data_IF_292518242409
#
_entry.id   IF_292518242409
#
_cell.length_a   1.000
_cell.length_b   1.000
_cell.length_c   1.000
_cell.angle_alpha   90.00
_cell.angle_beta   90.00
_cell.angle_gamma   90.00
#
_symmetry.space_group_name_H-M   'P 1'
#
loop_
_entity.id
_entity.type
_entity.pdbx_description
1 polymer ?
#
# COMPACT_ATOMS: atom_id res chain seq x y z
N UNK A 1 1.62 0.68 13.02
CA UNK A 1 2.34 1.42 14.24
C UNK A 1 2.33 2.87 14.09
N UNK A 2 1.49 3.42 14.68
CA UNK A 2 1.86 5.27 15.40
C UNK A 2 3.58 5.74 15.40
N UNK A 3 4.34 6.21 15.04
CA UNK A 3 5.80 6.37 15.04
C UNK A 3 4.95 7.74 15.96
N UNK A 4 5.01 7.30 17.61
CA UNK A 4 4.96 8.93 18.17
C UNK A 4 6.69 8.96 18.88
N UNK A 5 7.11 9.66 17.64
CA UNK A 5 7.30 11.15 18.12
C UNK A 5 8.49 11.40 19.44
N UNK A 6 8.56 10.45 20.20
CA UNK A 6 8.60 9.83 21.77
C UNK A 6 10.30 10.32 21.66
N UNK A 7 11.17 10.12 20.62
CA UNK A 7 12.25 9.93 20.41
C UNK A 7 13.30 11.08 19.97
N UNK A 8 12.27 11.99 19.45
CA UNK A 8 13.65 13.50 19.52
C UNK A 8 13.43 14.05 20.37
N UNK A 9 13.16 13.85 21.76
CA UNK A 9 13.38 14.82 22.69
C UNK A 9 14.70 14.88 23.88
N UNK A 10 14.98 14.05 23.32
CA UNK A 10 16.48 13.63 24.13
C UNK A 10 17.82 13.77 23.49
N UNK A 11 17.45 14.33 22.17
CA UNK A 11 18.40 13.75 21.10
C UNK A 11 18.87 15.69 21.33
N UNK A 12 20.37 15.80 21.38
CA UNK A 12 21.66 17.06 21.42
C UNK A 12 21.56 17.54 20.34
N UNK A 13 21.70 16.63 19.34
CA UNK A 13 22.04 16.93 17.61
C UNK A 13 21.27 15.87 16.88
N UNK A 14 20.59 16.28 15.37
CA UNK A 14 19.70 15.81 14.73
C UNK A 14 20.70 15.93 13.17
N UNK A 15 20.40 15.71 12.32
CA UNK A 15 20.69 15.31 11.02
C UNK A 15 19.71 15.47 10.25
N UNK A 16 19.12 16.04 9.34
CA UNK A 16 17.85 16.34 8.59
C UNK A 16 18.23 15.78 6.87
N UNK A 17 17.92 15.10 6.04
CA UNK A 17 17.94 14.17 4.93
C UNK A 17 16.68 14.48 4.22
N UNK A 18 16.49 15.92 3.49
CA UNK A 18 15.24 16.19 2.84
C UNK A 18 15.15 15.66 1.43
N UNK A 19 14.39 14.85 0.86
CA UNK A 19 14.34 14.52 -0.42
C UNK A 19 13.34 13.66 -0.99
N UNK A 20 12.86 13.75 -2.43
CA UNK A 20 11.58 13.32 -2.21
C UNK A 20 11.52 11.69 -3.06
N UNK A 21 13.36 11.16 -2.80
CA UNK A 21 13.42 9.28 -2.55
C UNK A 21 12.28 8.75 -3.48
N UNK A 22 12.74 8.96 -4.51
CA UNK A 22 11.80 8.33 -5.76
C UNK A 22 12.36 7.51 -6.84
N UNK A 23 13.36 5.80 -6.25
CA UNK A 23 13.07 5.73 -4.81
C UNK A 23 14.34 6.31 -4.14
N UNK A 24 14.23 5.77 -2.81
CA UNK A 24 15.23 6.27 -2.16
C UNK A 24 16.60 5.12 -2.22
N UNK A 25 17.68 4.85 -2.30
CA UNK A 25 18.86 4.10 -2.83
C UNK A 25 19.98 4.50 -1.87
N UNK A 26 21.26 3.25 -2.01
CA UNK A 26 22.70 3.40 -1.46
C UNK A 26 23.39 4.98 -1.28
N UNK A 27 23.06 5.31 -2.28
CA UNK A 27 23.87 6.49 -2.35
C UNK A 27 23.23 8.08 -1.19
N UNK A 28 21.83 7.83 -1.10
CA UNK A 28 21.42 7.93 0.11
C UNK A 28 22.02 7.81 2.06
N UNK A 29 22.03 6.28 1.74
CA UNK A 29 22.26 5.99 2.87
C UNK A 29 23.68 6.36 3.22
N UNK A 30 24.54 6.54 2.58
CA UNK A 30 26.23 6.51 2.36
C UNK A 30 26.23 7.53 3.00
N UNK A 31 25.76 8.65 2.04
CA UNK A 31 25.90 10.07 2.76
C UNK A 31 25.08 10.57 4.36
N UNK A 32 24.16 10.21 4.36
CA UNK A 32 23.74 10.38 5.53
C UNK A 32 24.45 9.87 6.94
N UNK A 33 25.16 8.21 6.44
CA UNK A 33 25.32 7.48 7.64
C UNK A 33 27.30 8.96 7.86
N UNK A 34 27.69 8.93 6.70
CA UNK A 34 28.94 9.25 6.85
C UNK A 34 29.03 10.96 7.44
N UNK A 35 27.80 11.59 7.17
CA UNK A 35 27.30 12.87 8.20
C UNK A 35 27.04 12.36 9.20
N UNK A 36 26.89 11.55 10.01
CA UNK A 36 26.66 10.79 11.32
C UNK A 36 27.43 10.57 11.81
N UNK A 37 28.30 10.16 11.22
CA UNK A 37 29.31 9.54 12.09
C UNK A 37 30.31 11.08 12.06
N UNK A 38 30.77 11.75 11.18
CA UNK A 38 31.52 13.04 10.86
C UNK A 38 31.29 13.87 12.16
N UNK A 39 30.18 14.83 12.32
CA UNK A 39 29.68 14.92 12.86
C UNK A 39 28.79 14.78 14.48
N UNK A 40 29.16 13.35 14.15
CA UNK A 40 28.80 12.79 15.86
C UNK A 40 27.27 12.84 16.38
N UNK A 41 26.27 13.05 15.37
CA UNK A 41 24.82 12.91 15.60
C UNK A 41 24.17 12.05 16.14
N UNK A 42 23.69 12.26 17.00
CA UNK A 42 22.71 11.60 17.54
C UNK A 42 21.63 10.78 16.68
N UNK A 43 20.96 11.33 15.53
CA UNK A 43 20.39 10.71 15.06
C UNK A 43 19.74 11.33 13.09
N UNK A 44 19.88 10.62 12.43
CA UNK A 44 19.48 11.24 11.04
C UNK A 44 17.86 11.11 10.98
N UNK A 45 17.22 11.96 10.86
CA UNK A 45 15.73 11.82 10.39
C UNK A 45 15.79 11.94 8.74
N UNK A 46 14.93 11.23 8.06
CA UNK A 46 15.11 11.08 6.73
C UNK A 46 13.50 12.02 6.33
N UNK A 47 13.64 12.88 5.46
CA UNK A 47 11.95 13.48 5.30
C UNK A 47 11.51 13.35 3.98
N UNK A 48 10.74 12.52 3.69
CA UNK A 48 10.38 12.05 2.11
C UNK A 48 9.04 13.52 1.70
N UNK A 49 9.72 14.07 0.97
CA UNK A 49 9.19 15.43 0.68
C UNK A 49 7.24 15.46 0.03
N UNK A 50 6.37 15.86 0.30
CA UNK A 50 4.55 15.94 0.53
C UNK A 50 4.88 15.95 -0.76
N UNK A 51 4.08 17.21 -1.26
CA UNK A 51 4.07 17.73 -2.74
C UNK A 51 4.85 18.59 -3.25
N UNK A 52 5.97 17.79 -3.98
CA UNK A 52 7.19 19.06 -3.83
C UNK A 52 7.16 20.34 -4.86
N UNK A 53 7.00 21.79 -4.62
CA UNK A 53 6.28 22.76 -5.52
C UNK A 53 7.28 22.47 -6.61
N UNK A 54 8.37 22.35 -6.86
CA UNK A 54 9.66 22.08 -8.17
C UNK A 54 9.15 20.94 -8.71
N UNK A 55 8.57 19.85 -8.57
CA UNK A 55 8.17 18.72 -9.43
C UNK A 55 6.60 18.74 -10.03
N UNK A 56 6.04 20.10 -9.98
CA UNK A 56 4.89 20.15 -10.49
C UNK A 56 4.77 19.33 -12.21
N UNK A 57 5.05 19.06 -13.02
CA UNK A 57 5.36 18.25 -14.56
C UNK A 57 6.04 17.31 -14.42
N UNK A 58 6.53 16.66 -13.75
CA UNK A 58 7.28 15.26 -13.44
C UNK A 58 6.21 14.22 -13.02
N UNK A 59 6.00 13.05 -13.32
CA UNK A 59 5.35 12.09 -12.53
C UNK A 59 6.48 11.58 -11.66
N UNK A 60 6.05 11.89 -10.46
CA UNK A 60 6.42 11.82 -8.99
C UNK A 60 5.94 10.79 -8.48
N UNK A 61 5.97 9.28 -8.01
CA UNK A 61 5.61 8.01 -6.87
C UNK A 61 5.08 8.76 -6.01
N UNK A 62 3.73 7.99 -5.53
CA UNK A 62 2.91 8.93 -5.03
C UNK A 62 3.65 8.14 -3.29
N UNK A 63 3.06 9.68 -2.83
CA UNK A 63 4.16 10.06 -1.72
C UNK A 63 3.69 9.13 -0.70
N UNK A 64 3.08 8.03 -0.27
CA UNK A 64 3.32 6.92 0.48
C UNK A 64 4.40 5.87 0.23
N UNK A 65 4.32 5.56 -1.06
CA UNK A 65 5.44 4.50 -1.87
C UNK A 65 6.78 5.39 -1.12
N UNK A 66 7.19 6.16 -1.93
CA UNK A 66 8.19 6.56 -1.15
C UNK A 66 8.48 6.91 -0.10
N UNK A 67 7.44 7.00 1.24
CA UNK A 67 8.02 7.01 2.61
C UNK A 67 8.01 5.67 2.99
N UNK A 68 6.99 4.63 2.56
CA UNK A 68 7.45 3.25 2.74
C UNK A 68 8.64 2.49 1.97
N UNK A 69 9.21 3.14 1.46
CA UNK A 69 10.60 2.89 0.84
C UNK A 69 11.10 3.80 1.79
N UNK A 70 11.39 4.54 2.54
CA UNK A 70 12.31 5.34 3.07
C UNK A 70 12.45 4.45 4.17
N UNK A 71 11.04 4.08 4.82
CA UNK A 71 11.08 2.97 5.93
C UNK A 71 12.00 2.08 5.85
N UNK A 72 11.76 1.13 4.30
CA UNK A 72 12.43 0.04 5.24
C UNK A 72 13.96 0.47 4.37
N UNK A 73 14.37 1.24 3.90
CA UNK A 73 16.03 1.06 3.56
C UNK A 73 16.59 1.40 4.97
N UNK A 74 15.86 2.14 5.87
CA UNK A 74 16.32 2.84 7.06
C UNK A 74 16.26 2.15 8.70
N UNK A 75 15.66 1.11 8.40
CA UNK A 75 14.53 0.16 9.22
C UNK A 75 15.83 -0.70 10.21
N UNK A 76 17.29 -0.74 9.28
CA UNK A 76 17.97 -1.87 9.65
C UNK A 76 19.27 -0.95 10.70
N UNK A 77 18.88 0.41 10.39
CA UNK A 77 19.88 1.30 11.07
C UNK A 77 19.37 2.21 12.39
N UNK A 78 19.79 1.90 13.62
CA UNK A 78 19.19 2.22 14.83
C UNK A 78 19.24 4.02 14.67
N UNK A 79 20.12 4.34 14.03
CA UNK A 79 20.05 5.78 14.04
C UNK A 79 19.65 6.33 13.18
N UNK A 80 18.93 6.01 12.25
CA UNK A 80 18.01 6.43 11.08
C UNK A 80 16.77 6.43 11.76
N UNK A 81 15.96 7.36 11.18
CA UNK A 81 14.62 7.26 11.21
C UNK A 81 13.52 8.26 10.32
N UNK A 82 12.38 8.37 9.96
CA UNK A 82 11.46 8.98 8.81
C UNK A 82 10.74 9.32 9.43
N UNK A 83 10.75 10.61 9.02
CA UNK A 83 9.50 11.72 9.56
C UNK A 83 8.47 11.65 8.60
N UNK A 84 7.28 11.94 8.49
CA UNK A 84 6.12 11.91 7.87
C UNK A 84 5.29 13.61 7.80
N UNK A 85 6.17 14.29 8.30
CA UNK A 85 5.84 15.52 8.94
C UNK A 85 5.59 16.34 7.41
N UNK A 86 6.09 16.11 5.77
CA UNK A 86 5.63 16.73 5.15
C UNK A 86 5.10 16.00 4.19
N UNK A 87 4.53 15.04 4.09
CA UNK A 87 3.85 13.67 3.89
C UNK A 87 2.00 14.03 4.43
N UNK A 88 2.23 14.53 5.55
CA UNK A 88 0.86 14.60 6.37
C UNK A 88 0.61 16.18 6.40
N UNK A 89 1.46 17.28 6.05
CA UNK A 89 1.29 18.70 5.85
C UNK A 89 0.15 19.08 4.15
N UNK A 90 -0.76 19.51 4.51
CA UNK A 90 -1.68 19.69 3.51
C UNK A 90 -0.80 21.20 2.92
N UNK A 91 -0.90 21.00 1.29
CA UNK A 91 -0.66 22.21 0.51
C UNK A 91 0.99 22.16 -0.07
N UNK A 92 1.95 22.98 -0.29
CA UNK A 92 2.97 23.31 -0.73
C UNK A 92 3.97 23.09 0.29
N UNK A 93 5.26 22.01 0.58
CA UNK A 93 5.87 22.28 1.97
C UNK A 93 7.67 22.91 1.21
N UNK A 94 7.58 24.41 2.56
CA UNK A 94 9.34 24.61 2.29
C UNK A 94 9.66 23.62 3.36
N UNK A 95 11.18 24.04 3.40
CA UNK A 95 12.35 23.58 4.46
C UNK A 95 12.21 24.40 5.67
N UNK A 96 11.97 25.57 5.86
CA UNK A 96 11.87 26.02 6.49
C UNK A 96 10.33 26.27 7.49
N UNK A 97 9.63 25.91 7.00
CA UNK A 97 8.21 25.10 8.16
C UNK A 97 8.43 23.93 8.48
N UNK A 98 9.07 22.81 7.53
CA UNK A 98 9.87 21.71 8.53
C UNK A 98 10.53 21.72 9.32
N UNK A 99 11.83 22.79 8.84
CA UNK A 99 12.89 22.71 10.26
C UNK A 99 11.92 23.12 11.86
N UNK A 100 11.31 24.46 11.09
CA UNK A 100 10.61 25.03 12.42
C UNK A 100 9.62 23.94 13.03
N UNK A 101 8.91 23.16 12.27
CA UNK A 101 7.93 21.97 13.16
C UNK A 101 8.77 21.01 13.54
N UNK A 102 9.85 20.51 13.32
CA UNK A 102 11.04 19.68 14.04
C UNK A 102 11.34 20.16 14.98
N UNK A 103 11.75 21.72 15.11
CA UNK A 103 12.78 22.08 16.41
C UNK A 103 11.56 22.48 17.35
N UNK A 104 10.07 22.45 17.40
CA UNK A 104 9.36 22.55 18.43
C UNK A 104 8.81 20.95 18.95
N UNK A 105 9.45 19.72 18.27
CA UNK A 105 9.14 18.60 18.57
C UNK A 105 10.52 18.01 19.35
N UNK A 106 11.58 18.68 18.88
CA UNK A 106 12.90 18.71 19.91
C UNK A 106 12.80 19.32 21.38
N UNK A 107 13.74 18.87 22.13
CA UNK A 107 14.48 19.89 22.89
C UNK A 107 15.02 21.04 22.31
N UNK A 108 14.69 22.18 23.43
CA UNK A 108 15.09 23.71 22.84
C UNK A 108 16.89 23.95 22.41
N UNK A 109 17.41 23.51 23.06
CA UNK A 109 18.63 23.61 22.56
C UNK A 109 19.43 22.57 21.73
N UNK A 110 18.68 21.45 20.97
CA UNK A 110 18.70 20.76 19.70
C UNK A 110 19.65 21.83 18.75
N UNK A 111 20.79 21.01 18.44
CA UNK A 111 21.66 21.55 17.04
C UNK A 111 20.89 20.25 15.62
N UNK A 112 20.51 21.01 15.08
CA UNK A 112 19.94 20.47 13.60
C UNK A 112 21.11 20.90 12.22
N UNK A 113 21.24 20.07 11.68
CA UNK A 113 22.26 19.67 10.69
C UNK A 113 21.42 19.16 9.25
N UNK A 114 21.35 20.17 8.21
CA UNK A 114 20.51 20.05 7.37
C UNK A 114 21.60 19.43 6.08
N UNK A 115 21.43 17.83 5.80
CA UNK A 115 22.01 17.67 4.38
C UNK A 115 21.81 18.01 3.22
N UNK A 116 22.59 18.89 2.89
CA UNK A 116 21.99 18.78 0.79
C UNK A 116 23.42 18.60 -0.02
N UNK A 117 22.75 18.60 -0.96
CA UNK A 117 23.56 18.66 -2.17
C UNK A 117 24.66 19.89 -2.25
N UNK A 118 25.94 19.76 -2.73
CA UNK A 118 26.25 20.94 -3.06
C UNK A 118 25.50 22.20 -4.06
N UNK A 119 25.24 21.46 -5.03
CA UNK A 119 24.34 22.61 -6.02
C UNK A 119 23.10 23.30 -5.41
N UNK A 120 22.13 22.29 -4.42
CA UNK A 120 21.06 23.09 -3.52
C UNK A 120 21.75 24.18 -2.84
N UNK A 121 23.62 24.48 -2.39
CA UNK A 121 23.55 25.68 -1.93
C UNK A 121 23.86 26.73 -2.96
N UNK A 122 24.16 26.49 -3.86
CA UNK A 122 24.13 27.96 -5.22
C UNK A 122 22.41 28.82 -5.46
N UNK A 123 21.85 28.15 -4.96
CA UNK A 123 20.78 28.16 -5.00
C UNK A 123 19.78 28.24 -3.35
N UNK A 124 20.15 28.38 -2.39
CA UNK A 124 19.86 28.69 -0.99
C UNK A 124 19.17 29.84 -0.73
N UNK A 125 19.62 30.78 -1.33
CA UNK A 125 19.04 32.27 -1.45
C UNK A 125 17.94 32.40 -1.95
N UNK A 126 17.19 31.53 -2.99
CA UNK A 126 16.06 31.75 -3.44
C UNK A 126 15.05 30.77 -2.51
N UNK A 127 15.42 29.96 -1.64
CA UNK A 127 14.17 29.85 -0.86
C UNK A 127 13.69 30.48 -0.43
N UNK A 128 12.73 29.95 0.61
CA UNK A 128 11.58 30.88 1.62
C UNK A 128 12.72 31.03 2.85
N UNK A 129 12.36 32.18 3.08
CA UNK A 129 13.07 32.79 4.41
C UNK A 129 14.62 32.32 4.35
N UNK A 130 15.20 32.42 3.58
CA UNK A 130 16.69 31.68 3.82
C UNK A 130 17.80 32.27 4.90
N UNK A 131 17.57 33.33 5.00
CA UNK A 131 18.29 34.25 6.28
C UNK A 131 17.74 33.03 7.81
N UNK A 132 16.71 33.45 7.91
CA UNK A 132 15.76 32.65 8.92
C UNK A 132 16.27 30.90 8.85
N UNK A 133 16.62 30.32 8.05
CA UNK A 133 16.78 29.22 7.87
C UNK A 133 17.91 29.18 8.36
N UNK A 134 19.17 29.90 7.76
CA UNK A 134 20.21 29.64 7.84
C UNK A 134 20.97 29.69 9.64
N UNK A 135 19.54 30.63 9.83
CA UNK A 135 19.77 31.11 11.62
C UNK A 135 19.15 29.29 12.53
N UNK A 136 18.34 28.80 11.79
CA UNK A 136 18.13 27.56 12.61
C UNK A 136 18.83 26.38 12.47
N UNK A 137 19.69 26.01 11.32
CA UNK A 137 20.18 24.99 11.39
C UNK A 137 21.61 25.18 10.70
N UNK A 138 22.46 24.12 10.91
CA UNK A 138 23.84 24.21 10.02
C UNK A 138 23.55 23.77 8.96
N UNK A 139 24.51 23.52 7.97
CA UNK A 139 24.26 23.05 6.54
C UNK A 139 25.10 22.18 6.32
N UNK A 140 25.42 20.88 5.79
CA UNK A 140 26.53 20.14 5.54
C UNK A 140 26.01 20.20 3.73
N UNK A 141 26.81 20.64 3.19
CA UNK A 141 27.08 20.71 1.84
C UNK A 141 28.22 19.53 1.71
N UNK A 142 27.18 18.64 0.88
CA UNK A 142 27.78 17.07 0.23
C UNK A 142 28.14 17.14 -1.32
N UNK A 143 29.18 16.76 -1.52
CA UNK A 143 29.80 16.38 -3.11
C UNK A 143 30.40 15.52 -3.45
N UNK A 144 30.52 14.79 -4.97
CA UNK A 144 31.19 13.73 -4.78
C UNK A 144 32.54 14.19 -5.16
N UNK A 145 33.71 13.47 -5.41
CA UNK A 145 35.08 14.06 -6.21
C UNK A 145 34.83 14.27 -7.41
N UNK A 146 35.71 15.52 -7.46
CA UNK A 146 35.59 16.29 -9.08
C UNK A 146 34.75 17.24 -9.07
N UNK A 147 34.28 17.33 -7.94
CA UNK A 147 33.25 18.46 -7.84
C UNK A 147 33.63 20.23 -7.95
N UNK A 148 33.61 21.21 -8.61
CA UNK A 148 34.31 22.57 -8.25
C UNK A 148 34.33 23.14 -7.33
N UNK A 149 35.08 23.01 -6.50
CA UNK A 149 34.97 23.67 -5.29
C UNK A 149 35.24 25.08 -5.02
N UNK A 150 35.59 25.65 -6.35
CA UNK A 150 36.06 27.15 -5.82
C UNK A 150 34.81 28.10 -6.00
N UNK A 151 33.70 27.64 -7.00
CA UNK A 151 32.68 28.55 -7.01
C UNK A 151 31.77 27.98 -5.79
N UNK A 152 32.14 26.75 -5.45
CA UNK A 152 31.10 26.51 -3.55
C UNK A 152 31.63 27.24 -2.98
N UNK A 153 33.37 27.53 -2.78
CA UNK A 153 33.69 28.40 -2.02
C UNK A 153 33.14 29.51 -2.10
N UNK A 154 33.50 30.19 -2.81
CA UNK A 154 33.06 31.83 -2.83
C UNK A 154 31.77 31.85 -2.67
N UNK A 155 30.61 31.24 -2.86
CA UNK A 155 29.22 31.19 -2.16
C UNK A 155 28.83 31.26 -0.75
N UNK A 156 29.90 29.97 0.47
CA UNK A 156 29.96 29.99 0.76
C UNK A 156 30.62 30.84 1.98
N UNK A 157 31.61 31.43 1.32
CA UNK A 157 32.33 33.00 2.20
C UNK A 157 31.06 33.77 2.11
N UNK A 158 30.60 34.41 0.77
CA UNK A 158 29.52 35.00 1.06
C UNK A 158 28.22 35.04 2.02
N UNK A 159 27.86 34.08 2.30
CA UNK A 159 26.78 33.59 3.17
C UNK A 159 27.38 34.18 4.58
N UNK A 160 28.52 33.34 5.07
CA UNK A 160 29.17 33.32 6.60
C UNK A 160 29.58 34.49 6.57
N UNK A 161 29.73 35.41 5.83
CA UNK A 161 29.91 36.89 5.96
C UNK A 161 28.82 37.56 6.25
N UNK A 162 28.01 37.15 5.61
CA UNK A 162 26.20 38.07 5.47
C UNK A 162 25.40 37.47 6.67
N UNK A 163 25.38 36.05 6.89
CA UNK A 163 24.50 35.32 8.04
C UNK A 163 25.72 34.80 8.50
N UNK A 164 25.11 34.81 10.22
CA UNK A 164 26.17 34.02 10.75
C UNK A 164 25.65 32.32 11.14
N UNK A 165 26.08 31.50 10.39
CA UNK A 165 25.58 30.46 9.58
C UNK A 165 26.57 29.69 9.59
N UNK A 166 26.47 28.28 9.98
CA UNK A 166 27.56 27.40 9.94
C UNK A 166 27.51 26.49 8.27
N UNK A 167 27.75 26.75 7.72
CA UNK A 167 27.96 25.85 6.41
C UNK A 167 29.19 24.85 6.11
N UNK A 168 29.04 24.00 6.60
CA UNK A 168 30.14 22.91 6.36
C UNK A 168 30.14 22.15 4.91
N UNK A 169 31.27 21.56 4.70
CA UNK A 169 31.73 20.92 3.44
C UNK A 169 32.31 19.95 4.01
N UNK A 170 31.73 18.59 3.12
CA UNK A 170 32.04 17.29 3.29
C UNK A 170 32.28 16.22 2.29
N UNK A 171 33.01 16.25 1.70
CA UNK A 171 33.35 15.00 0.28
C UNK A 171 32.94 13.50 0.62
N UNK A 172 31.83 13.31 0.24
CA UNK A 172 31.14 11.54 0.31
C UNK A 172 31.63 10.73 -0.51
N UNK A 173 31.79 9.19 -0.59
CA UNK A 173 31.93 7.92 -1.59
C UNK A 173 31.77 8.64 -2.60
N UNK A 174 32.45 8.47 -3.91
CA UNK A 174 31.15 8.82 -5.05
C UNK A 174 30.81 7.03 -5.40
N UNK A 175 29.68 7.51 -5.12
CA UNK A 175 28.57 6.34 -5.55
C UNK A 175 27.37 6.88 -6.75
N UNK A 176 27.74 6.34 -7.73
CA UNK A 176 27.38 7.05 -8.93
C UNK A 176 25.92 6.34 -9.64
N UNK A 177 24.97 6.34 -7.85
CA UNK A 177 23.73 6.33 -7.87
C UNK A 177 22.80 6.96 -7.73
N UNK A 178 21.90 7.37 -9.22
CA UNK A 178 20.85 8.56 -9.06
C UNK A 178 19.38 7.21 -9.16
N UNK A 179 18.01 7.89 -8.48
CA UNK A 179 17.18 7.42 -8.27
C UNK A 179 16.45 7.44 -10.19
N UNK A 180 16.80 8.72 -10.84
CA UNK A 180 16.36 8.69 -11.97
C UNK A 180 16.57 7.36 -13.08
N UNK A 181 18.15 7.40 -12.86
CA UNK A 181 18.70 5.72 -13.73
C UNK A 181 18.06 4.56 -13.10
N UNK A 182 17.95 4.54 -11.52
CA UNK A 182 17.01 3.26 -11.29
C UNK A 182 15.41 3.10 -11.61
N UNK A 183 15.00 3.96 -11.70
CA UNK A 183 13.27 4.00 -12.54
C UNK A 183 13.46 3.77 -14.12
N UNK A 184 14.62 3.87 -14.61
CA UNK A 184 14.60 3.83 -16.49
C UNK A 184 15.20 2.25 -16.09
N UNK A 185 15.98 1.84 -15.71
CA UNK A 185 16.58 0.48 -15.77
C UNK A 185 14.95 -0.26 -15.13
N UNK A 186 14.38 -0.27 -14.43
CA UNK A 186 13.28 -0.90 -13.28
C UNK A 186 12.05 -0.77 -15.01
N UNK A 187 11.80 0.14 -15.43
CA UNK A 187 10.77 0.34 -16.75
C UNK A 187 11.55 -0.35 -17.94
N UNK A 188 12.92 -0.97 -18.03
CA UNK A 188 13.67 -1.58 -19.07
C UNK A 188 13.46 -2.72 -18.71
N UNK A 189 13.15 -3.30 -17.76
CA UNK A 189 13.38 -4.48 -16.76
C UNK A 189 15.21 -4.85 -16.67
N UNK A 190 15.65 -4.34 -16.89
CA UNK A 190 17.22 -3.95 -16.46
C UNK A 190 17.48 -4.21 -14.79
N UNK A 191 18.39 -4.97 -14.43
CA UNK A 191 18.59 -5.07 -12.76
C UNK A 191 18.82 -3.78 -12.06
N UNK A 192 18.63 -3.83 -10.96
CA UNK A 192 18.17 -2.82 -9.82
C UNK A 192 18.68 -3.23 -8.42
N UNK A 193 19.60 -4.36 -8.56
CA UNK A 193 20.10 -4.93 -7.74
C UNK A 193 21.43 -4.30 -7.16
N UNK A 194 21.68 -4.10 -6.08
CA UNK A 194 23.09 -3.34 -5.28
C UNK A 194 23.20 -2.38 -5.32
N UNK A 195 21.64 -1.33 -6.27
CA UNK A 195 21.68 0.17 -6.50
C UNK A 195 21.09 0.58 -5.23
N UNK A 196 20.29 -0.21 -4.45
CA UNK A 196 19.65 0.30 -3.20
C UNK A 196 19.42 -0.80 -2.73
N UNK A 197 18.89 -1.05 -1.14
CA UNK A 197 18.47 -1.69 -0.43
C UNK A 197 17.47 -2.97 -0.78
N UNK A 198 18.02 -4.29 -0.28
CA UNK A 198 16.97 -5.08 -1.11
C UNK A 198 15.67 -5.11 -0.59
N UNK A 199 15.16 -5.08 0.36
CA UNK A 199 13.57 -4.50 0.90
C UNK A 199 13.07 -3.39 0.07
N UNK A 200 14.01 -2.33 -0.51
CA UNK A 200 13.15 -1.41 -1.39
C UNK A 200 13.26 -2.17 -2.54
N UNK A 201 13.92 -2.93 -3.20
CA UNK A 201 14.07 -3.69 -4.50
C UNK A 201 13.11 -4.75 -4.29
N UNK A 202 12.49 -5.64 -2.93
CA UNK A 202 11.38 -6.55 -3.22
C UNK A 202 9.87 -5.56 -3.74
N UNK A 203 9.88 -4.65 -2.43
CA UNK A 203 8.89 -3.18 -2.97
C UNK A 203 8.36 -2.94 -4.21
N UNK A 204 9.71 -2.60 -4.86
CA UNK A 204 9.32 -1.82 -6.35
C UNK A 204 8.93 -2.99 -7.10
N UNK A 205 9.57 -4.30 -6.88
CA UNK A 205 8.47 -5.44 -7.80
C UNK A 205 7.69 -5.84 -7.42
N UNK A 206 6.98 -5.62 -6.05
CA UNK A 206 5.77 -6.61 -5.52
C UNK A 206 4.77 -5.30 -5.70
N UNK A 207 5.32 -4.02 -5.96
CA UNK A 207 4.09 -2.57 -6.09
C UNK A 207 4.06 -2.17 -7.80
N UNK A 208 4.85 -3.64 -8.55
CA UNK A 208 5.00 -2.86 -9.77
C UNK A 208 5.84 -1.23 -10.30
N UNK A 209 6.03 -1.18 -9.59
CA UNK A 209 7.19 0.53 -9.36
C UNK A 209 7.93 0.51 -10.56
N UNK A 210 7.54 1.97 -10.88
CA UNK A 210 8.38 2.38 -12.17
C UNK A 210 8.02 1.48 -13.72
N UNK A 211 7.26 1.16 -13.91
CA UNK A 211 6.79 0.17 -15.04
C UNK A 211 5.63 1.01 -15.56
N UNK A 212 5.68 0.63 -17.07
CA UNK A 212 4.99 1.81 -18.17
C UNK A 212 3.27 1.27 -18.38
N UNK A 213 2.57 0.34 -17.44
CA UNK A 213 1.51 -0.15 -17.71
C UNK A 213 0.86 0.28 -16.67
N UNK A 214 0.87 1.22 -15.52
CA UNK A 214 -0.35 1.81 -14.88
C UNK A 214 0.20 3.35 -13.86
N UNK A 215 -1.08 3.82 -13.93
CA UNK A 215 -0.85 5.12 -12.97
C UNK A 215 -0.25 4.64 -11.96
N UNK A 216 1.16 5.22 -11.65
CA UNK A 216 1.41 5.03 -9.94
C UNK A 216 0.59 5.78 -9.05
N UNK A 217 -0.94 5.24 -9.00
CA UNK A 217 -1.36 5.57 -8.04
C UNK A 217 -1.51 4.66 -6.75
N UNK A 218 -1.96 4.96 -5.13
CA UNK A 218 -1.48 3.92 -4.42
C UNK A 218 -2.71 2.69 -4.41
N UNK A 219 -2.04 1.66 -5.36
CA UNK A 219 -2.95 0.39 -4.90
C UNK A 219 -2.09 -0.42 -3.79
N UNK A 220 -3.06 -0.18 -2.91
CA UNK A 220 -2.50 -1.18 -1.61
C UNK A 220 -2.99 -2.58 -1.97
N UNK A 221 -3.76 -3.19 -2.62
CA UNK A 221 -4.04 -4.32 -3.04
C UNK A 221 -2.69 -4.64 -4.55
N UNK A 222 -2.61 -6.01 -4.49
CA UNK A 222 -1.75 -6.59 -5.18
C UNK A 222 -2.73 -6.86 -6.55
N UNK A 223 -1.71 -6.64 -7.37
CA UNK A 223 -2.17 -7.10 -8.79
C UNK A 223 -2.75 -8.56 -8.82
N UNK A 224 -3.71 -8.81 -10.39
CA UNK A 224 -4.54 -9.65 -10.38
C UNK A 224 -3.22 -11.13 -10.69
N UNK A 225 -2.20 -10.85 -11.11
CA UNK A 225 -1.44 -12.27 -11.43
C UNK A 225 -0.76 -12.30 -10.14
N UNK A 226 -0.01 -11.74 -9.53
CA UNK A 226 0.19 -12.10 -7.91
C UNK A 226 -0.75 -12.58 -7.15
N UNK A 227 -2.04 -12.14 -7.11
CA UNK A 227 -3.14 -12.93 -6.40
C UNK A 227 -3.41 -14.19 -6.51
N UNK A 228 -3.26 -14.42 -8.19
CA UNK A 228 -3.37 -15.97 -9.22
C UNK A 228 -2.79 -16.51 -8.43
N UNK A 229 -1.02 -16.31 -8.61
CA UNK A 229 -0.01 -17.34 -8.18
C UNK A 229 -0.41 -17.48 -6.94
N UNK A 230 -0.29 -16.66 -5.60
CA UNK A 230 -0.53 -17.03 -4.52
C UNK A 230 -1.76 -17.82 -3.93
N UNK A 231 -2.87 -17.44 -4.53
CA UNK A 231 -4.26 -18.09 -4.75
C UNK A 231 -3.93 -20.00 -5.34
N UNK A 232 -3.32 -20.22 -6.24
CA UNK A 232 -3.02 -21.54 -6.81
C UNK A 232 -2.02 -22.32 -6.14
N UNK A 233 -1.38 -21.70 -5.11
CA UNK A 233 -0.35 -22.43 -4.36
C UNK A 233 -1.47 -22.26 -2.96
N UNK A 234 -1.93 -21.82 -2.38
CA UNK A 234 -3.03 -22.04 -1.24
C UNK A 234 -4.02 -22.80 -1.47
N UNK A 235 -4.99 -23.25 -2.65
CA UNK A 235 -6.16 -23.93 -3.20
C UNK A 235 -5.69 -25.29 -3.39
N UNK A 236 -6.84 -26.54 -3.44
CA UNK A 236 -6.85 -27.37 -4.20
C UNK A 236 -7.19 -27.02 -5.58
N UNK A 237 -6.66 -28.24 -6.33
CA UNK A 237 -6.80 -28.03 -7.91
C UNK A 237 -8.18 -27.57 -8.03
N UNK A 238 -9.09 -28.95 -7.52
CA UNK A 238 -10.35 -28.62 -7.61
C UNK A 238 -11.18 -27.26 -7.33
N UNK A 239 -10.59 -26.38 -6.42
CA UNK A 239 -11.16 -25.13 -5.84
C UNK A 239 -10.33 -24.06 -7.15
N UNK A 240 -9.39 -24.43 -7.13
CA UNK A 240 -9.11 -22.88 -7.67
C UNK A 240 -9.79 -23.26 -9.06
N UNK A 241 -10.11 -24.47 -9.73
CA UNK A 241 -10.89 -24.42 -11.34
C UNK A 241 -12.45 -23.76 -10.70
N UNK A 242 -12.84 -24.16 -9.75
CA UNK A 242 -13.81 -23.53 -9.53
C UNK A 242 -13.90 -22.06 -9.45
N UNK A 243 -13.09 -21.49 -8.34
CA UNK A 243 -12.90 -19.98 -8.32
C UNK A 243 -12.45 -19.52 -10.01
N UNK A 244 -11.40 -20.06 -10.65
CA UNK A 244 -11.55 -19.37 -11.87
C UNK A 244 -12.78 -19.51 -12.45
N UNK A 245 -13.51 -20.39 -13.06
CA UNK A 245 -15.01 -20.22 -13.58
C UNK A 245 -16.17 -19.39 -12.61
N UNK A 246 -15.90 -18.93 -11.43
CA UNK A 246 -16.55 -17.75 -10.42
C UNK A 246 -16.16 -16.53 -11.74
N UNK A 247 -14.93 -16.70 -11.65
CA UNK A 247 -14.34 -14.99 -12.06
C UNK A 247 -14.78 -14.83 -13.57
N UNK A 248 -14.74 -16.39 -14.23
CA UNK A 248 -14.99 -15.81 -15.82
C UNK A 248 -16.42 -15.60 -15.73
N UNK A 249 -17.49 -16.45 -15.07
CA UNK A 249 -19.05 -16.31 -14.96
C UNK A 249 -19.00 -14.65 -14.40
N UNK A 250 -18.97 -14.36 -13.25
CA UNK A 250 -18.98 -12.85 -12.63
C UNK A 250 -18.39 -12.06 -13.68
N UNK A 251 -17.59 -12.06 -14.60
CA UNK A 251 -17.23 -11.07 -15.98
C UNK A 251 -18.26 -11.32 -17.04
N UNK A 252 -19.03 -12.37 -16.88
CA UNK A 252 -19.92 -12.65 -18.46
C UNK A 252 -21.10 -11.71 -17.51
N UNK A 253 -21.76 -11.73 -16.46
CA UNK A 253 -22.76 -10.82 -15.73
C UNK A 253 -22.11 -9.55 -15.68
N UNK A 254 -21.32 -9.20 -15.74
CA UNK A 254 -20.92 -7.74 -15.46
C UNK A 254 -20.79 -7.17 -16.72
N UNK A 255 -20.75 -7.73 -17.70
CA UNK A 255 -20.65 -7.20 -19.02
C UNK A 255 -22.26 -7.24 -19.71
N UNK A 256 -23.51 -7.88 -18.80
CA UNK A 256 -24.97 -7.43 -19.15
C UNK A 256 -25.53 -6.56 -18.17
N UNK A 257 -24.97 -6.61 -17.09
CA UNK A 257 -25.91 -5.68 -15.88
C UNK A 257 -24.79 -4.26 -15.49
N UNK A 258 -23.79 -4.28 -15.90
CA UNK A 258 -22.37 -4.24 -14.59
C UNK A 258 -21.75 -2.66 -16.07
N UNK A 259 -20.89 -2.27 -15.50
CA UNK A 259 -19.97 -1.26 -16.22
C UNK A 259 -18.50 -1.76 -16.61
N UNK A 260 -17.88 -1.14 -16.97
CA UNK A 260 -16.33 -1.07 -17.48
C UNK A 260 -15.64 -0.63 -15.75
N UNK A 261 -16.13 0.05 -15.10
CA UNK A 261 -15.41 0.45 -14.24
C UNK A 261 -15.19 -0.72 -13.23
N UNK A 262 -16.44 -1.40 -12.93
CA UNK A 262 -17.04 -2.82 -12.13
C UNK A 262 -15.88 -3.83 -12.16
N UNK A 263 -15.41 -4.01 -13.40
CA UNK A 263 -14.64 -5.31 -13.91
C UNK A 263 -13.43 -5.69 -13.13
N UNK A 264 -12.98 -4.85 -12.79
CA UNK A 264 -11.64 -4.62 -11.90
C UNK A 264 -12.01 -5.65 -10.09
N UNK A 265 -13.55 -4.90 -9.98
CA UNK A 265 -13.61 -5.24 -8.94
C UNK A 265 -14.24 -6.74 -8.72
N UNK A 266 -14.94 -7.00 -9.83
CA UNK A 266 -15.49 -8.19 -10.24
C UNK A 266 -14.58 -9.58 -10.23
N UNK A 267 -13.13 -9.18 -10.77
CA UNK A 267 -11.79 -10.16 -10.99
C UNK A 267 -11.30 -10.57 -10.01
N UNK A 268 -11.62 -9.20 -8.60
CA UNK A 268 -10.68 -9.39 -7.60
C UNK A 268 -11.56 -10.11 -6.63
N UNK A 269 -12.84 -9.69 -6.52
CA UNK A 269 -14.05 -10.65 -5.62
C UNK A 269 -14.28 -12.14 -5.73
N UNK A 270 -14.10 -12.19 -6.98
CA UNK A 270 -14.57 -13.79 -7.94
C UNK A 270 -12.69 -14.50 -7.56
N UNK A 271 -12.09 -13.63 -7.74
CA UNK A 271 -10.73 -14.99 -7.56
C UNK A 271 -10.89 -14.69 -6.19
N UNK A 272 -10.66 -14.02 -4.74
CA UNK A 272 -10.68 -14.23 -3.76
C UNK A 272 -11.78 -14.79 -2.55
N UNK A 273 -12.99 -14.84 -3.19
CA UNK A 273 -14.53 -15.32 -2.72
C UNK A 273 -13.87 -16.72 -1.39
N UNK A 274 -13.10 -17.37 -2.06
CA UNK A 274 -12.95 -18.98 -1.42
C UNK A 274 -11.57 -19.21 -1.04
N UNK A 275 -10.45 -18.00 -1.14
CA UNK A 275 -9.47 -17.60 -0.47
C UNK A 275 -8.67 -18.64 1.00
N UNK A 276 -10.27 -18.77 1.77
CA UNK A 276 -9.96 -19.22 3.19
C UNK A 276 -10.81 -20.58 3.32
N UNK A 277 -11.19 -21.36 1.91
CA UNK A 277 -12.04 -22.46 2.09
C UNK A 277 -10.95 -23.61 2.54
N UNK A 278 -10.13 -23.84 2.01
CA UNK A 278 -8.89 -25.01 1.90
C UNK A 278 -8.47 -25.01 3.14
N UNK A 279 -8.49 -23.96 4.01
CA UNK A 279 -7.64 -23.41 5.21
C UNK A 279 -7.75 -24.94 6.36
N UNK A 280 -6.88 -25.65 6.38
CA UNK A 280 -7.05 -26.54 7.46
C UNK A 280 -7.50 -26.33 9.25
N UNK A 281 -8.48 -26.76 10.24
CA UNK A 281 -9.26 -26.42 11.18
C UNK A 281 -8.93 -25.85 11.72
N UNK A 282 -7.28 -26.22 12.68
CA UNK A 282 -5.89 -25.29 13.75
C UNK A 282 -5.83 -23.69 12.94
N UNK A 283 -5.58 -23.84 11.23
CA UNK A 283 -5.44 -22.74 10.81
C UNK A 283 -6.32 -21.60 10.80
N UNK A 284 -7.67 -22.15 10.21
CA UNK A 284 -8.73 -21.62 10.50
C UNK A 284 -9.02 -20.76 11.85
N UNK A 285 -8.84 -21.61 13.02
CA UNK A 285 -9.46 -21.12 14.16
C UNK A 285 -8.42 -20.48 14.76
N UNK A 286 -6.89 -20.64 13.98
CA UNK A 286 -5.82 -19.47 15.03
C UNK A 286 -6.15 -17.95 13.79
N UNK A 287 -6.10 -18.16 12.89
CA UNK A 287 -6.55 -16.59 12.14
C UNK A 287 -7.75 -16.01 12.16
N UNK A 288 -8.92 -16.56 12.58
CA UNK A 288 -10.31 -16.03 13.09
C UNK A 288 -9.86 -15.67 14.44
N UNK A 289 -9.13 -16.01 15.10
CA UNK A 289 -8.68 -15.25 16.75
C UNK A 289 -7.57 -14.28 16.28
N UNK A 290 -6.59 -14.41 15.37
CA UNK A 290 -5.80 -13.25 14.90
C UNK A 290 -6.50 -12.00 14.34
N UNK A 291 -7.23 -12.43 13.70
CA UNK A 291 -8.12 -11.37 12.94
C UNK A 291 -9.28 -11.05 13.23
N UNK A 292 -9.65 -11.36 14.75
CA UNK A 292 -11.01 -11.22 14.94
C UNK A 292 -11.69 -11.12 14.50
N UNK A 293 -11.77 -12.06 13.47
CA UNK A 293 -13.19 -12.59 12.87
C UNK A 293 -14.16 -12.67 13.77
N UNK A 294 -16.14 -12.44 13.29
CA UNK A 294 -16.88 -12.71 14.48
C UNK A 294 -17.43 -13.73 13.75
N UNK A 295 -17.13 -14.36 14.89
CA UNK A 295 -17.77 -16.10 14.82
C UNK A 295 -19.04 -16.16 15.78
N UNK A 296 -20.29 -16.57 15.61
CA UNK A 296 -21.47 -16.99 16.28
C UNK A 296 -21.62 -17.82 16.05
N UNK A 297 -22.88 -18.02 16.98
CA UNK A 297 -23.39 -19.58 17.42
C UNK A 297 -24.03 -20.23 16.41
N UNK A 298 -24.15 -19.89 14.94
CA UNK A 298 -24.44 -20.93 13.70
C UNK A 298 -23.12 -20.83 12.95
N UNK A 299 -22.45 -20.24 12.74
CA UNK A 299 -20.79 -20.13 12.25
C UNK A 299 -20.44 -21.26 13.45
N UNK A 300 -20.26 -21.63 14.41
CA UNK A 300 -19.75 -22.86 15.53
C UNK A 300 -20.26 -24.15 14.91
N UNK A 301 -21.90 -24.03 14.66
CA UNK A 301 -22.09 -25.12 14.54
C UNK A 301 -22.35 -25.80 13.47
N UNK A 302 -22.08 -24.72 11.89
CA UNK A 302 -22.11 -24.80 10.93
C UNK A 302 -20.23 -24.18 10.15
N UNK A 303 -19.26 -24.86 10.66
CA UNK A 303 -17.42 -24.63 10.72
C UNK A 303 -17.62 -23.81 9.40
N UNK A 304 -17.87 -24.51 8.50
CA UNK A 304 -18.33 -24.12 6.70
C UNK A 304 -18.62 -22.41 6.38
N UNK A 305 -19.50 -22.03 7.02
CA UNK A 305 -20.06 -20.50 7.18
C UNK A 305 -18.95 -20.02 7.78
N UNK A 306 -17.69 -20.23 8.11
CA UNK A 306 -16.48 -18.89 8.70
C UNK A 306 -15.58 -18.58 7.61
N UNK A 307 -15.62 -19.98 6.43
CA UNK A 307 -14.66 -19.33 5.24
C UNK A 307 -15.22 -17.91 4.63
N UNK A 308 -16.26 -17.46 4.40
CA UNK A 308 -16.24 -16.14 3.59
C UNK A 308 -16.29 -15.00 4.55
N UNK A 309 -16.22 -15.04 5.90
CA UNK A 309 -15.82 -14.12 6.58
C UNK A 309 -14.40 -14.23 6.80
N UNK A 310 -13.79 -15.11 6.94
CA UNK A 310 -12.09 -15.04 7.27
C UNK A 310 -11.44 -15.13 6.03
N UNK A 311 -12.29 -14.95 4.91
CA UNK A 311 -11.77 -14.87 3.78
C UNK A 311 -12.05 -13.33 3.41
N UNK A 312 -12.71 -12.48 3.95
CA UNK A 312 -12.90 -11.09 3.51
C UNK A 312 -11.62 -10.29 4.33
N UNK A 313 -11.27 -11.18 5.45
CA UNK A 313 -10.54 -10.33 6.32
C UNK A 313 -8.77 -11.40 6.07
N UNK A 314 -8.56 -12.39 5.33
CA UNK A 314 -7.61 -12.95 4.40
C UNK A 314 -7.33 -11.79 3.67
N UNK A 315 -8.03 -11.47 2.30
CA UNK A 315 -8.01 -10.85 0.99
C UNK A 315 -7.50 -9.25 1.54
N UNK A 316 -8.46 -8.68 2.68
CA UNK A 316 -8.06 -7.44 3.66
C UNK A 316 -6.57 -7.48 3.87
N UNK A 317 -5.78 -8.30 4.80
CA UNK A 317 -4.08 -8.51 5.10
C UNK A 317 -3.74 -9.12 4.43
N UNK A 318 -3.41 -10.13 3.66
CA UNK A 318 -3.05 -10.88 2.79
C UNK A 318 -2.69 -10.18 1.05
N UNK A 319 -4.08 -9.74 0.59
CA UNK A 319 -4.27 -9.71 -0.59
C UNK A 319 -4.01 -8.26 -0.53
N UNK A 320 -4.08 -7.55 0.46
CA UNK A 320 -4.15 -5.83 0.66
C UNK A 320 -5.17 -5.28 0.15
N UNK A 321 -6.46 -5.93 -0.15
CA UNK A 321 -7.60 -5.11 -0.49
C UNK A 321 -8.19 -4.32 0.31
N UNK A 322 -8.51 -3.01 -0.02
CA UNK A 322 -8.95 -1.94 1.08
C UNK A 322 -10.53 -1.82 0.39
N UNK A 323 -10.92 -2.16 -0.55
CA UNK A 323 -12.12 -1.47 -1.35
C UNK A 323 -13.53 -2.43 -0.46
N UNK A 324 -14.11 -1.78 0.21
CA UNK A 324 -14.99 -2.47 1.42
C UNK A 324 -15.79 -3.45 0.31
N UNK A 325 -16.51 -2.47 -0.57
CA UNK A 325 -17.47 -3.61 -1.81
C UNK A 325 -16.98 -4.50 -2.17
N UNK A 326 -16.05 -5.27 -2.31
CA UNK A 326 -15.08 -6.11 -2.61
C UNK A 326 -15.10 -7.35 -1.68
N UNK A 327 -14.77 -6.63 -0.12
CA UNK A 327 -14.98 -7.28 1.14
C UNK A 327 -16.35 -7.72 1.61
N UNK A 328 -17.10 -6.73 1.03
CA UNK A 328 -18.76 -7.23 0.93
C UNK A 328 -19.12 -8.30 0.61
N UNK A 329 -18.57 -8.62 -0.97
CA UNK A 329 -19.10 -9.20 -1.68
C UNK A 329 -18.43 -10.65 -1.30
N UNK A 330 -17.14 -10.82 -0.84
CA UNK A 330 -16.11 -12.10 -0.36
C UNK A 330 -16.91 -12.37 1.17
N UNK A 331 -17.52 -11.55 1.69
CA UNK A 331 -18.26 -12.07 3.18
C UNK A 331 -19.42 -12.42 3.12
N UNK A 332 -19.95 -12.14 2.00
CA UNK A 332 -22.00 -12.31 2.25
C UNK A 332 -21.78 -13.51 0.51
N UNK A 333 -20.73 -14.13 0.09
CA UNK A 333 -21.21 -14.70 -1.17
C UNK A 333 -21.63 -16.16 -0.95
N UNK A 334 -21.40 -16.92 0.46
CA UNK A 334 -22.76 -17.93 0.73
C UNK A 334 -23.73 -18.11 1.22
N UNK A 335 -23.94 -16.50 2.36
CA UNK A 335 -25.10 -16.82 2.49
C UNK A 335 -26.22 -15.74 2.03
N UNK A 336 -25.56 -14.77 1.46
CA UNK A 336 -26.24 -14.02 1.04
C UNK A 336 -26.73 -12.86 1.80
N UNK A 337 -27.35 -11.48 1.62
CA UNK A 337 -27.97 -10.85 3.14
C UNK A 337 -29.17 -10.03 2.20
N UNK A 338 -30.11 -9.48 3.04
CA UNK A 338 -30.72 -8.52 2.46
C UNK A 338 -29.65 -7.07 1.63
N UNK A 339 -30.59 -6.78 1.09
CA UNK A 339 -30.76 -5.90 0.33
C UNK A 339 -28.79 -5.55 -0.55
N UNK A 340 -28.37 -6.35 -1.05
CA UNK A 340 -27.04 -6.89 -1.47
C UNK A 340 -26.86 -5.94 -2.89
N UNK A 341 -26.12 -5.35 -2.67
CA UNK A 341 -25.04 -4.29 -4.15
C UNK A 341 -25.05 -5.46 -5.11
N UNK A 342 -25.01 -4.62 -6.59
CA UNK A 342 -24.72 -4.96 -7.45
C UNK A 342 -23.46 -6.27 -7.67
N UNK A 343 -21.90 -5.69 -7.37
CA UNK A 343 -21.18 -6.76 -7.05
C UNK A 343 -21.29 -8.14 -6.25
N UNK A 344 -22.18 -8.14 -5.09
CA UNK A 344 -22.43 -8.89 -4.44
C UNK A 344 -22.89 -9.83 -4.84
N UNK A 345 -24.18 -9.14 -5.59
CA UNK A 345 -25.41 -10.41 -6.40
C UNK A 345 -24.51 -11.41 -7.38
N UNK A 346 -23.51 -10.28 -8.16
CA UNK A 346 -23.23 -11.30 -9.58
C UNK A 346 -22.11 -12.36 -8.46
N UNK A 347 -21.48 -12.09 -7.85
CA UNK A 347 -20.42 -12.79 -7.28
C UNK A 347 -21.35 -14.10 -6.77
N UNK A 348 -22.35 -13.66 -5.77
CA UNK A 348 -22.98 -14.70 -4.94
C UNK A 348 -23.66 -15.62 -5.99
N UNK A 349 -24.19 -15.19 -7.13
CA UNK A 349 -24.79 -15.91 -8.32
C UNK A 349 -23.98 -16.68 -9.03
N UNK A 350 -22.49 -15.92 -9.54
CA UNK A 350 -21.69 -16.54 -10.14
C UNK A 350 -20.88 -17.81 -9.39
N UNK A 351 -21.03 -18.03 -8.32
CA UNK A 351 -20.16 -19.17 -7.43
C UNK A 351 -21.44 -20.30 -7.41
N UNK A 352 -23.12 -19.86 -7.64
CA UNK A 352 -23.55 -20.87 -7.80
C UNK A 352 -23.70 -21.29 -9.31
N UNK A 353 -23.51 -20.58 -9.82
CA UNK A 353 -24.17 -21.31 -11.60
C UNK A 353 -22.49 -21.82 -12.34
N UNK A 354 -21.38 -21.07 -11.90
CA UNK A 354 -20.31 -21.34 -12.76
C UNK A 354 -20.14 -22.45 -13.36
N UNK A 355 -19.55 -22.96 -14.27
CA UNK A 355 -19.57 -24.08 -15.73
C UNK A 355 -19.37 -25.71 -15.11
N UNK A 356 -18.37 -25.16 -14.02
CA UNK A 356 -18.07 -26.63 -13.53
C UNK A 356 -18.61 -27.28 -12.65
N UNK A 357 -19.58 -26.73 -11.99
CA UNK A 357 -20.57 -26.90 -10.57
C UNK A 357 -20.76 -28.78 -11.43
N UNK A 358 -20.81 -29.30 -10.21
CA UNK A 358 -21.80 -30.88 -10.39
C UNK A 358 -23.11 -30.50 -10.95
N UNK A 359 -23.62 -31.38 -11.85
CA UNK A 359 -24.96 -31.14 -12.36
C UNK A 359 -26.07 -31.57 -10.96
N UNK A 360 -27.10 -30.31 -10.60
CA UNK A 360 -27.85 -30.72 -9.91
C UNK A 360 -29.47 -30.16 -9.86
N UNK A 361 -30.21 -30.56 -9.41
CA UNK A 361 -31.62 -30.35 -9.94
C UNK A 361 -31.86 -28.87 -9.59
N UNK A 362 -31.98 -27.79 -10.72
CA UNK A 362 -32.60 -26.32 -10.67
C UNK A 362 -31.03 -25.62 -11.05
N UNK A 363 -30.59 -26.02 -11.63
CA UNK A 363 -28.97 -25.62 -11.78
C UNK A 363 -28.93 -24.42 -13.20
N UNK A 364 -29.99 -25.70 -14.00
CA UNK A 364 -30.17 -25.16 -15.61
C UNK A 364 -31.34 -23.95 -15.30
N UNK A 365 -31.76 -23.69 -14.61
CA UNK A 365 -33.34 -22.96 -14.09
C UNK A 365 -32.49 -21.60 -13.60
N UNK A 366 -31.47 -21.85 -12.74
CA UNK A 366 -30.71 -21.04 -12.12
C UNK A 366 -29.75 -20.00 -13.03
N UNK A 367 -29.00 -20.80 -13.91
CA UNK A 367 -28.32 -20.11 -15.19
C UNK A 367 -29.04 -19.29 -15.76
N UNK A 368 -30.23 -19.70 -16.57
CA UNK A 368 -31.50 -19.16 -17.42
C UNK A 368 -31.66 -17.79 -16.43
N UNK A 369 -32.32 -17.95 -15.34
CA UNK A 369 -32.87 -16.64 -14.66
C UNK A 369 -31.16 -15.69 -14.27
N UNK A 370 -30.36 -15.96 -14.38
CA UNK A 370 -28.69 -15.05 -13.82
C UNK A 370 -28.78 -14.46 -14.56
N UNK A 371 -29.16 -14.80 -16.22
CA UNK A 371 -28.92 -14.09 -17.34
C UNK A 371 -30.44 -13.49 -18.01
N UNK A 372 -31.36 -13.02 -16.90
CA UNK A 372 -33.11 -12.75 -17.40
C UNK A 372 -32.70 -11.38 -16.49
N UNK A 373 -32.68 -12.30 -14.82
CA UNK A 373 -32.80 -10.70 -13.93
C UNK A 373 -32.01 -11.47 -12.63
N UNK A 374 -31.36 -10.25 -11.91
CA UNK A 374 -30.35 -10.87 -10.86
C UNK A 374 -31.09 -11.50 -9.43
N UNK A 375 -32.28 -10.81 -9.60
CA UNK A 375 -33.15 -10.12 -8.32
C UNK A 375 -33.94 -11.68 -8.69
N UNK A 376 -34.50 -11.83 -9.05
CA UNK A 376 -35.36 -13.11 -9.71
C UNK A 376 -34.55 -14.59 -9.67
N UNK A 377 -33.25 -14.50 -10.17
CA UNK A 377 -32.09 -15.15 -9.61
C UNK A 377 -31.32 -15.52 -8.31
N UNK A 378 -31.07 -14.45 -7.70
CA UNK A 378 -30.78 -14.47 -5.96
C UNK A 378 -32.23 -15.06 -5.38
N UNK A 379 -33.34 -14.69 -5.83
CA UNK A 379 -34.51 -15.60 -4.79
C UNK A 379 -34.51 -16.93 -5.73
N UNK A 380 -34.56 -17.34 -6.37
CA UNK A 380 -34.67 -18.81 -7.12
C UNK A 380 -33.82 -19.21 -6.10
N UNK A 381 -31.99 -19.15 -6.11
CA UNK A 381 -31.07 -19.67 -5.54
C UNK A 381 -31.17 -19.52 -3.67
N UNK A 382 -31.48 -18.66 -3.39
CA UNK A 382 -32.02 -18.70 -1.97
C UNK A 382 -32.98 -19.70 -1.85
N UNK A 383 -34.18 -19.60 -2.32
CA UNK A 383 -35.08 -21.15 -2.25
C UNK A 383 -34.70 -21.87 -2.10
N UNK A 384 -33.91 -22.62 -2.99
CA UNK A 384 -33.49 -23.89 -3.67
C UNK A 384 -32.11 -24.63 -1.99
N UNK A 385 -31.56 -23.34 -1.88
CA UNK A 385 -30.80 -23.26 -1.01
C UNK A 385 -31.23 -23.57 0.53
N UNK A 386 -32.38 -22.78 0.82
CA UNK A 386 -32.79 -23.12 2.16
C UNK A 386 -33.13 -24.49 2.69
N UNK A 387 -34.27 -25.04 0.75
CA UNK A 387 -34.55 -25.88 0.92
C UNK A 387 -33.93 -27.32 0.95
N UNK A 388 -32.72 -26.86 0.15
CA UNK A 388 -31.50 -27.94 0.55
C UNK A 388 -31.22 -28.58 1.75
N UNK A 389 -30.87 -27.43 2.61
CA UNK A 389 -30.10 -26.75 4.06
C UNK A 389 -31.20 -28.01 4.91
N UNK A 390 -32.32 -27.39 4.83
CA UNK A 390 -33.48 -27.94 5.76
C UNK A 390 -33.64 -29.36 5.68
N UNK A 391 -33.78 -29.57 4.14
CA UNK A 391 -33.45 -31.37 3.97
C UNK A 391 -32.71 -32.49 4.78
N UNK A 392 -31.52 -31.80 4.73
CA UNK A 392 -30.68 -32.26 5.05
C UNK A 392 -30.68 -31.67 7.03
N UNK A 393 -31.51 -31.31 7.65
CA UNK A 393 -31.28 -31.27 9.25
C UNK A 393 -30.33 -30.01 9.86
N UNK A 394 -29.94 -29.30 8.72
CA UNK A 394 -28.87 -28.55 8.85
C UNK A 394 -29.23 -27.25 9.64
N UNK A 395 -28.19 -26.57 10.07
CA UNK A 395 -29.07 -24.50 10.75
C UNK A 395 -28.71 -23.74 9.20
N UNK A 396 -29.33 -23.29 9.05
CA UNK A 396 -29.32 -21.84 8.27
C UNK A 396 -28.41 -20.75 9.23
N UNK A 397 -28.10 -20.19 8.50
CA UNK A 397 -27.71 -18.63 9.22
C UNK A 397 -28.68 -17.78 8.92
N UNK A 398 -29.12 -16.99 9.66
CA UNK A 398 -30.10 -15.74 9.75
C UNK A 398 -29.79 -14.59 8.57
N UNK A 399 -29.06 -14.19 8.12
CA UNK A 399 -29.20 -13.82 7.50
C UNK A 399 -29.32 -14.29 5.34
N UNK A 400 -29.50 -15.66 5.06
CA UNK A 400 -30.08 -16.64 4.11
C UNK A 400 -31.71 -16.09 4.04
N UNK A 401 -32.48 -16.02 5.94
CA UNK A 401 -33.69 -16.20 5.30
C UNK A 401 -34.25 -14.71 5.43
N UNK A 402 -33.29 -13.70 5.99
CA UNK A 402 -33.52 -11.93 5.36
C UNK A 402 -33.03 -11.66 3.87
N UNK A 403 -32.05 -12.36 3.72
CA UNK A 403 -31.97 -12.03 2.46
C UNK A 403 -33.55 -12.46 1.01
N UNK A 404 -33.53 -13.77 1.52
CA UNK A 404 -34.58 -14.04 0.98
C UNK A 404 -36.18 -13.31 0.95
N UNK A 405 -36.43 -13.02 2.41
CA UNK A 405 -37.62 -12.36 2.67
C UNK A 405 -37.20 -10.85 1.74
N UNK A 406 -36.31 -10.25 1.64
CA UNK A 406 -35.80 -9.02 0.89
C UNK A 406 -36.64 -9.22 -0.76
N UNK A 407 -35.69 -10.54 -1.08
CA UNK A 407 -35.98 -10.79 -2.72
C UNK A 407 -37.40 -11.39 -2.98
N UNK A 408 -38.24 -11.54 -2.18
CA UNK A 408 -39.60 -12.10 -2.49
C UNK A 408 -40.27 -11.03 -3.14
N UNK A 409 -40.02 -9.65 -2.65
CA UNK A 409 -41.03 -8.14 -3.04
C UNK A 409 -40.36 -7.53 -3.99
N UNK A 410 -39.48 -7.96 -4.49
CA UNK A 410 -38.72 -7.48 -5.58
C UNK A 410 -39.03 -7.51 -6.92
#
# INVERSE_FOLDING_TARGET
>A
MRNEIAGYKNCKSIAIMGGTFDPIHNGHLVTAEAVRHRFNVDKVIFIPTGRPVHKVKQQVTHNEHRYLMTVLATMRNENFEVSRIEIDRPGATYTIDTIEALKKLCRPDVRLYFITGADAIHQIMHWKEPERLLSLCDFVAVTRPGYDRDRLFGDIREIREKFTSRIHFMEVPALAISSSDIRDRAKRGVPIKYLLPQAVEDYIHKFCLYQDEEKDEVKFMLNLDIMQEKLQSALSIKRYIHTMGVVDEAERLTEIYGSQSDKQKVQVAGLLHDCAKDFPPEMRDRFCKEYKVPVDDYMKKVPDLIHPFLGAEVARREYLVADEEILEAIRYHTTGRANMSLLEKIIYIADYIEPNREPFEGLEEARRLAYLDLDMAMKYILEQTIQYVKARGRELHPFSMEALEYYKDC
#
